data_IF_469531016647
#
_entry.id   IF_469531016647
#
_cell.length_a   1.000
_cell.length_b   1.000
_cell.length_c   1.000
_cell.angle_alpha   90.00
_cell.angle_beta   90.00
_cell.angle_gamma   90.00
#
_symmetry.space_group_name_H-M   'P 1'
#
loop_
_entity.id
_entity.type
_entity.pdbx_description
1 polymer ?
#
# COMPACT_ATOMS: atom_id res chain seq x y z
N UNK A 1 47.97 26.80 -83.00
CA UNK A 1 47.17 28.09 -82.87
C UNK A 1 46.52 28.78 -81.40
N UNK A 2 47.13 28.52 -80.44
CA UNK A 2 48.22 29.79 -80.01
C UNK A 2 47.06 30.75 -78.98
N UNK A 3 47.79 31.05 -77.86
CA UNK A 3 48.00 32.22 -76.82
C UNK A 3 46.65 31.65 -76.12
N UNK A 4 47.61 31.85 -74.60
CA UNK A 4 48.18 32.56 -73.67
C UNK A 4 46.96 33.09 -72.68
N UNK A 5 47.21 32.35 -71.59
CA UNK A 5 48.21 33.41 -69.76
C UNK A 5 47.55 34.43 -69.79
N UNK A 6 46.82 34.48 -68.74
CA UNK A 6 47.01 35.71 -67.97
C UNK A 6 46.94 35.35 -66.14
N UNK A 7 47.62 35.29 -65.15
CA UNK A 7 47.37 34.78 -63.46
C UNK A 7 46.84 35.87 -63.34
N UNK A 8 45.49 36.05 -62.33
CA UNK A 8 45.41 36.70 -61.30
C UNK A 8 45.06 35.92 -59.83
N UNK A 9 46.23 36.32 -58.82
CA UNK A 9 46.61 35.92 -57.62
C UNK A 9 44.88 36.08 -56.95
N UNK A 10 44.74 35.21 -55.79
CA UNK A 10 43.12 35.66 -54.74
C UNK A 10 43.70 36.68 -53.36
N UNK A 11 43.13 37.57 -53.64
CA UNK A 11 43.36 38.29 -52.27
C UNK A 11 42.57 37.33 -50.76
N UNK A 12 43.28 37.46 -49.72
CA UNK A 12 42.89 36.33 -48.63
C UNK A 12 41.58 37.21 -48.14
N UNK A 13 40.97 36.68 -47.84
CA UNK A 13 39.77 37.21 -47.06
C UNK A 13 39.72 36.38 -45.53
N UNK A 14 40.15 37.27 -44.65
CA UNK A 14 40.23 36.76 -42.95
C UNK A 14 38.80 36.22 -43.02
N UNK A 15 38.81 35.16 -42.32
CA UNK A 15 37.85 34.77 -41.77
C UNK A 15 37.28 35.12 -40.07
N UNK A 16 36.29 35.78 -40.32
CA UNK A 16 36.00 36.78 -38.67
C UNK A 16 35.54 35.38 -37.69
N UNK A 17 35.81 34.67 -36.88
CA UNK A 17 36.12 33.94 -35.99
C UNK A 17 35.14 33.83 -34.63
N UNK A 18 33.93 34.83 -34.57
CA UNK A 18 33.80 35.01 -32.69
C UNK A 18 32.19 35.41 -33.15
N UNK A 19 31.81 34.46 -33.18
CA UNK A 19 30.43 34.17 -32.33
C UNK A 19 30.10 32.70 -32.56
N UNK A 20 30.23 31.87 -31.09
CA UNK A 20 30.34 30.87 -30.61
C UNK A 20 29.56 30.87 -30.28
N UNK A 21 27.99 30.30 -30.04
CA UNK A 21 26.83 30.74 -28.90
C UNK A 21 27.03 29.84 -28.09
N UNK A 22 27.15 31.13 -26.55
CA UNK A 22 27.50 30.63 -25.31
C UNK A 22 26.53 29.75 -24.96
N UNK A 23 26.48 28.16 -24.60
CA UNK A 23 25.98 27.67 -23.65
C UNK A 23 25.08 27.89 -22.69
N UNK A 24 24.50 28.18 -22.59
CA UNK A 24 23.44 28.21 -21.05
C UNK A 24 24.08 27.33 -19.96
N UNK A 25 24.66 27.76 -18.83
CA UNK A 25 24.31 26.62 -18.33
C UNK A 25 23.49 25.68 -18.08
N UNK A 26 22.63 24.43 -17.95
CA UNK A 26 21.64 23.71 -17.85
C UNK A 26 21.80 23.92 -15.90
N UNK A 27 20.63 25.01 -15.72
CA UNK A 27 20.39 25.07 -13.97
C UNK A 27 19.74 24.00 -13.98
N UNK A 28 20.53 23.08 -13.15
CA UNK A 28 20.68 22.08 -12.31
C UNK A 28 19.54 22.60 -11.03
N UNK A 29 18.30 22.23 -11.34
CA UNK A 29 17.28 22.46 -10.34
C UNK A 29 17.48 21.39 -8.58
N UNK A 30 18.07 22.21 -7.77
CA UNK A 30 18.54 21.78 -6.88
C UNK A 30 17.11 20.67 -6.49
N UNK A 31 17.30 19.46 -6.41
CA UNK A 31 16.26 18.83 -5.94
C UNK A 31 15.72 19.66 -4.60
N UNK A 32 14.33 19.66 -4.74
CA UNK A 32 13.46 19.83 -3.50
C UNK A 32 13.48 18.96 -2.55
N UNK A 33 14.20 19.91 -1.36
CA UNK A 33 14.26 19.26 -0.12
C UNK A 33 13.64 18.13 0.41
N UNK A 34 14.14 17.13 0.96
CA UNK A 34 13.18 15.96 1.29
C UNK A 34 12.28 16.52 2.01
N UNK A 35 12.38 17.16 2.91
CA UNK A 35 11.28 18.17 3.90
C UNK A 35 10.12 18.38 3.41
N UNK A 36 10.19 19.28 2.12
CA UNK A 36 9.03 19.78 1.01
C UNK A 36 7.91 19.18 0.80
N UNK A 37 8.19 18.32 0.23
CA UNK A 37 7.41 17.06 -0.45
C UNK A 37 6.97 15.95 0.61
N UNK A 38 7.75 15.72 1.29
CA UNK A 38 6.89 13.87 1.97
C UNK A 38 6.30 14.57 3.21
N UNK A 39 6.84 15.98 3.78
CA UNK A 39 6.21 16.34 5.23
C UNK A 39 5.27 17.36 4.58
N UNK A 40 4.70 17.43 3.36
CA UNK A 40 3.76 18.41 2.88
C UNK A 40 2.57 17.97 3.41
N UNK A 41 1.48 18.87 3.84
CA UNK A 41 -0.03 18.73 3.87
C UNK A 41 -0.69 17.58 2.81
N UNK A 42 -1.35 17.09 3.01
CA UNK A 42 -2.25 16.01 2.37
C UNK A 42 -3.56 15.97 2.75
N UNK A 43 -4.58 16.46 1.47
CA UNK A 43 -6.11 16.11 1.75
C UNK A 43 -6.61 15.02 1.37
N UNK A 44 -7.42 14.26 1.68
CA UNK A 44 -7.91 13.04 1.39
C UNK A 44 -9.50 12.62 1.76
N UNK A 45 -10.50 13.21 1.12
CA UNK A 45 -11.97 13.27 0.98
C UNK A 45 -12.03 14.40 2.35
N UNK A 46 -12.06 15.27 2.39
CA UNK A 46 -11.79 16.27 3.46
C UNK A 46 -10.95 15.98 4.65
N UNK A 47 -10.05 15.26 4.99
CA UNK A 47 -9.62 15.02 5.73
C UNK A 47 -7.85 15.17 5.99
N UNK A 48 -7.73 15.76 6.69
CA UNK A 48 -6.23 17.00 6.59
C UNK A 48 -5.44 15.92 7.05
N UNK A 49 -4.56 15.16 6.51
CA UNK A 49 -2.92 14.63 7.09
C UNK A 49 -2.20 15.29 7.02
N UNK A 50 -1.34 15.09 8.34
CA UNK A 50 0.01 16.46 8.16
C UNK A 50 1.22 16.31 7.25
N UNK A 51 1.34 15.25 6.95
CA UNK A 51 2.30 14.63 5.86
C UNK A 51 2.25 13.59 5.29
N UNK A 52 2.60 13.10 4.02
CA UNK A 52 2.49 12.34 3.48
C UNK A 52 2.82 10.81 3.53
N UNK A 53 3.22 10.26 4.87
CA UNK A 53 3.97 9.26 5.66
C UNK A 53 2.73 8.48 6.04
N UNK A 54 3.01 7.78 5.47
CA UNK A 54 1.73 6.63 6.25
C UNK A 54 1.85 5.16 6.56
N UNK A 55 2.17 5.09 8.18
CA UNK A 55 2.56 3.41 8.87
C UNK A 55 1.25 2.59 7.98
N UNK A 56 2.09 1.49 7.32
CA UNK A 56 1.86 0.64 6.47
C UNK A 56 1.12 -0.55 7.71
N UNK A 57 0.23 -0.98 7.35
CA UNK A 57 -0.63 -2.18 8.01
C UNK A 57 -0.02 -3.14 8.11
N UNK A 58 0.55 -3.87 9.60
CA UNK A 58 1.12 -5.09 9.68
C UNK A 58 0.99 -5.59 10.53
N UNK A 59 0.36 -6.98 10.75
CA UNK A 59 -0.14 -7.71 11.54
C UNK A 59 0.99 -7.92 13.00
N UNK A 60 0.44 -7.74 14.22
CA UNK A 60 1.06 -7.71 15.71
C UNK A 60 1.10 -8.87 16.25
N UNK A 61 -0.71 -9.13 16.37
CA UNK A 61 -1.26 -10.65 16.80
C UNK A 61 -1.20 -9.99 18.48
N UNK A 62 -1.39 -8.99 19.19
CA UNK A 62 -1.31 -8.64 20.43
C UNK A 62 -1.99 -8.55 21.11
N UNK A 63 -3.43 -8.73 20.69
CA UNK A 63 -4.73 -8.10 21.29
C UNK A 63 -5.93 -9.64 21.79
N UNK A 64 -5.24 -10.11 23.41
CA UNK A 64 -5.96 -11.38 23.58
C UNK A 64 -7.52 -11.22 23.69
N UNK A 65 -8.42 -12.40 23.39
CA UNK A 65 -9.59 -12.17 23.08
C UNK A 65 -9.93 -11.28 22.15
N UNK A 66 -9.31 -11.10 21.18
CA UNK A 66 -9.40 -10.25 19.84
C UNK A 66 -9.50 -8.38 20.88
N UNK A 67 -9.48 -8.32 22.29
CA UNK A 67 -9.41 -6.75 22.49
C UNK A 67 -8.30 -5.88 22.58
N UNK A 68 -7.71 -4.97 21.73
CA UNK A 68 -6.33 -3.96 21.63
C UNK A 68 -6.62 -3.72 23.36
N UNK A 69 -5.14 -4.34 23.77
CA UNK A 69 -4.94 -3.56 24.88
C UNK A 69 -4.20 -2.31 25.13
N UNK A 70 -3.74 -1.42 26.54
CA UNK A 70 -3.30 -0.21 26.50
C UNK A 70 -2.00 -0.12 25.77
N UNK A 71 -0.83 -1.27 25.94
CA UNK A 71 0.13 -1.78 25.16
C UNK A 71 -0.51 -1.25 23.30
N UNK A 72 -1.45 -1.87 23.14
CA UNK A 72 -1.35 -1.34 21.77
C UNK A 72 -1.84 -0.37 21.45
N UNK A 73 -2.54 0.71 22.15
CA UNK A 73 -2.65 1.81 22.57
C UNK A 73 -1.32 2.67 22.62
N UNK A 74 -0.31 2.25 23.23
CA UNK A 74 0.57 2.87 23.50
C UNK A 74 1.44 2.50 22.13
N UNK A 75 1.23 1.65 21.47
CA UNK A 75 2.49 1.06 19.67
C UNK A 75 1.62 2.17 19.41
N UNK A 76 0.59 2.44 18.85
CA UNK A 76 0.52 3.06 17.63
C UNK A 76 0.73 4.71 18.08
N UNK A 77 0.48 5.24 19.26
CA UNK A 77 0.33 6.60 20.02
C UNK A 77 2.07 6.73 19.82
N UNK A 78 3.06 6.24 19.66
CA UNK A 78 4.12 6.18 19.70
C UNK A 78 4.71 6.94 18.01
N UNK A 79 4.42 5.93 17.34
CA UNK A 79 4.23 6.26 15.67
C UNK A 79 3.53 7.73 15.38
N UNK A 80 2.54 8.17 15.71
CA UNK A 80 1.81 9.44 15.44
C UNK A 80 2.85 10.27 16.37
N UNK A 81 3.53 10.61 17.52
CA UNK A 81 4.05 11.46 18.17
C UNK A 81 5.60 11.20 17.50
N UNK A 82 5.68 10.32 16.67
CA UNK A 82 7.30 9.78 16.04
C UNK A 82 6.97 10.83 14.53
N UNK A 83 5.62 11.26 14.63
CA UNK A 83 5.56 12.24 12.74
C UNK A 83 4.95 11.42 12.39
N UNK A 84 4.43 10.80 12.38
CA UNK A 84 3.52 9.55 10.92
C UNK A 84 1.99 10.34 10.63
N UNK A 85 2.06 10.15 9.43
CA UNK A 85 0.37 11.14 9.10
C UNK A 85 -0.10 10.85 9.15
N UNK A 86 -0.67 9.56 8.57
CA UNK A 86 -1.59 8.49 8.42
C UNK A 86 -1.41 6.87 9.22
N UNK A 87 -1.75 6.47 10.52
CA UNK A 87 -1.61 5.01 10.68
C UNK A 87 -2.69 4.52 10.03
N UNK A 88 -1.82 3.00 9.45
CA UNK A 88 -3.20 1.84 8.79
C UNK A 88 -2.93 0.90 9.64
N UNK A 89 -4.23 0.71 10.90
CA UNK A 89 -3.96 -0.46 11.73
C UNK A 89 -3.33 -2.22 11.16
N UNK A 90 -2.98 -2.72 11.76
CA UNK A 90 -2.89 -3.81 11.99
C UNK A 90 -3.90 -4.86 11.20
N UNK A 91 -4.60 -5.80 10.47
CA UNK A 91 -5.53 -6.25 10.02
C UNK A 91 -6.52 -5.96 11.53
N UNK A 92 -7.59 -6.07 11.01
CA UNK A 92 -8.95 -6.33 12.35
C UNK A 92 -10.32 -6.66 11.64
N UNK A 93 -10.92 -8.30 12.42
CA UNK A 93 -11.26 -8.69 11.63
C UNK A 93 -12.78 -8.34 12.01
N UNK A 94 -13.68 -8.50 10.71
CA UNK A 94 -15.07 -8.37 11.49
C UNK A 94 -15.92 -9.45 11.57
N UNK A 95 -17.09 -9.03 12.41
CA UNK A 95 -17.79 -10.17 13.12
C UNK A 95 -18.35 -11.13 12.08
N UNK A 96 -17.18 -11.92 11.34
CA UNK A 96 -17.25 -13.04 11.14
C UNK A 96 -16.66 -14.35 11.58
N UNK A 97 -17.13 -15.77 11.79
CA UNK A 97 -16.22 -17.10 12.19
C UNK A 97 -14.67 -17.16 11.90
N UNK A 98 -14.96 -16.94 10.91
CA UNK A 98 -13.42 -17.44 9.54
C UNK A 98 -12.71 -16.13 9.53
N UNK A 99 -13.18 -14.62 10.37
CA UNK A 99 -12.08 -13.20 9.75
C UNK A 99 -10.73 -13.72 10.09
N UNK A 100 -10.16 -14.21 10.77
CA UNK A 100 -8.98 -14.47 11.43
C UNK A 100 -8.49 -15.98 11.22
N UNK A 101 -7.42 -15.65 11.49
CA UNK A 101 -6.26 -17.10 11.08
C UNK A 101 -5.60 -17.50 12.47
N UNK A 102 -5.10 -16.51 13.65
CA UNK A 102 -4.47 -15.74 14.65
C UNK A 102 -5.69 -15.80 16.42
N UNK A 103 -5.02 -16.24 17.26
CA UNK A 103 -6.00 -16.06 18.14
C UNK A 103 -6.15 -14.39 19.06
N UNK A 104 -4.77 -13.79 18.70
CA UNK A 104 -4.87 -12.52 19.15
C UNK A 104 -5.30 -11.58 17.91
N UNK A 105 -5.90 -11.61 16.76
CA UNK A 105 -6.34 -10.61 15.54
C UNK A 105 -7.30 -9.47 16.61
N UNK A 106 -7.07 -8.80 16.61
CA UNK A 106 -8.22 -7.47 17.11
C UNK A 106 -9.42 -7.68 16.00
N UNK A 107 -10.86 -7.83 16.97
CA UNK A 107 -11.54 -7.66 16.45
C UNK A 107 -12.30 -6.14 16.65
N UNK A 108 -13.01 -5.95 15.35
CA UNK A 108 -14.08 -4.87 15.04
C UNK A 108 -15.23 -4.99 15.32
N UNK A 109 -15.78 -5.31 16.62
CA UNK A 109 -16.79 -6.02 16.82
C UNK A 109 -17.11 -6.25 18.44
N UNK A 110 -17.94 -5.95 19.19
CA UNK A 110 -17.85 -6.60 20.08
C UNK A 110 -17.51 -5.32 21.47
N UNK A 111 -18.44 -4.79 22.09
CA UNK A 111 -18.36 -3.86 23.46
C UNK A 111 -16.56 -3.54 24.02
N UNK A 112 -15.93 -4.69 24.30
CA UNK A 112 -15.10 -4.45 25.23
C UNK A 112 -13.80 -4.14 23.63
N UNK A 113 -13.52 -4.74 22.25
CA UNK A 113 -12.86 -4.64 21.40
C UNK A 113 -13.10 -2.96 20.81
N UNK A 114 -14.17 -2.72 20.82
CA UNK A 114 -14.14 -1.27 20.48
C UNK A 114 -14.10 -0.26 21.09
N UNK A 115 -14.13 -0.91 22.63
CA UNK A 115 -13.45 0.26 23.86
C UNK A 115 -11.96 0.41 23.55
N UNK A 116 -11.80 -0.95 23.48
CA UNK A 116 -10.28 -0.84 23.18
C UNK A 116 -9.57 0.01 22.00
N UNK A 117 -10.62 -0.22 21.11
CA UNK A 117 -9.97 1.05 19.68
C UNK A 117 -10.28 2.32 20.02
N UNK A 118 -11.45 2.31 20.82
CA UNK A 118 -11.71 4.01 21.09
C UNK A 118 -10.31 4.60 21.79
N UNK A 119 -9.62 3.94 22.65
CA UNK A 119 -8.72 4.59 23.49
C UNK A 119 -6.85 4.44 22.40
N UNK A 120 -6.86 2.96 21.29
CA UNK A 120 -5.99 3.78 20.77
C UNK A 120 -6.36 4.57 19.79
N UNK A 121 -7.13 4.85 18.98
CA UNK A 121 -7.90 6.55 18.57
C UNK A 121 -7.62 7.58 19.08
N UNK A 122 -7.89 7.70 20.32
CA UNK A 122 -7.61 8.81 20.75
C UNK A 122 -6.29 9.58 21.47
N UNK A 123 -5.33 8.08 21.89
CA UNK A 123 -4.12 8.28 21.90
C UNK A 123 -3.07 8.27 20.76
N UNK A 124 -3.60 8.42 18.99
CA UNK A 124 -2.97 8.63 18.01
C UNK A 124 -3.93 10.32 18.17
N UNK A 125 -5.08 10.97 18.13
CA UNK A 125 -5.45 12.22 17.62
C UNK A 125 -4.74 12.95 18.60
N UNK A 126 -4.43 12.42 20.39
CA UNK A 126 -3.77 13.44 21.70
C UNK A 126 -2.54 13.76 20.94
N UNK A 127 -1.77 12.99 19.69
CA UNK A 127 -0.54 12.94 19.25
C UNK A 127 -0.31 13.58 18.22
N UNK A 128 -1.31 13.78 17.38
CA UNK A 128 -1.70 14.61 16.10
C UNK A 128 -1.57 13.83 14.57
N UNK A 129 -1.85 12.90 14.97
CA UNK A 129 -1.69 11.46 13.96
C UNK A 129 -3.37 11.58 13.50
N UNK A 130 -3.45 10.60 12.60
CA UNK A 130 -4.70 9.90 11.93
C UNK A 130 -4.79 8.48 11.78
N UNK A 131 -5.76 7.99 11.82
CA UNK A 131 -5.73 6.19 11.89
C UNK A 131 -6.94 5.98 11.28
N UNK A 132 -6.51 4.96 10.25
CA UNK A 132 -7.70 3.94 9.91
C UNK A 132 -7.32 2.72 10.34
N UNK A 133 -8.88 2.00 10.39
CA UNK A 133 -8.78 0.59 10.70
C UNK A 133 -8.49 0.04 9.48
N UNK A 134 -7.57 -0.86 9.54
CA UNK A 134 -7.32 -1.98 8.06
C UNK A 134 -8.76 -3.46 8.59
N UNK A 135 -9.94 -3.04 7.47
CA UNK A 135 -10.76 -4.31 8.10
C UNK A 135 -9.93 -5.50 7.02
N UNK A 136 -9.84 -6.64 7.49
CA UNK A 136 -9.06 -7.59 7.17
C UNK A 136 -10.36 -9.28 7.30
N UNK A 137 -10.07 -10.28 6.33
CA UNK A 137 -10.79 -11.59 6.20
C UNK A 137 -9.91 -12.16 5.80
N UNK A 138 -9.76 -13.45 6.13
CA UNK A 138 -8.15 -14.12 5.59
C UNK A 138 -8.96 -15.31 4.81
N UNK A 139 -9.76 -15.48 4.56
CA UNK A 139 -10.17 -16.89 3.94
C UNK A 139 -10.45 -17.83 3.82
N UNK A 140 -9.33 -18.18 2.63
CA UNK A 140 -8.63 -19.81 2.41
C UNK A 140 -7.31 -19.77 3.15
N UNK A 141 -6.79 -18.95 3.59
CA UNK A 141 -6.10 -18.62 4.28
C UNK A 141 -5.59 -18.99 6.04
N UNK A 142 -7.25 -19.20 6.58
CA UNK A 142 -7.10 -19.66 7.79
C UNK A 142 -6.55 -21.03 8.13
N UNK A 143 -6.65 -21.90 7.48
CA UNK A 143 -6.02 -23.59 7.89
C UNK A 143 -4.19 -23.54 8.17
N UNK A 144 -4.00 -22.09 7.63
CA UNK A 144 -2.02 -22.15 7.76
C UNK A 144 -1.15 -22.03 9.08
N UNK A 145 -2.12 -21.96 9.91
CA UNK A 145 -1.48 -21.46 11.79
C UNK A 145 -1.60 -22.72 12.37
N UNK A 146 -1.10 -22.42 13.42
CA UNK A 146 -1.31 -23.49 14.58
C UNK A 146 -1.27 -22.59 15.87
N UNK A 147 -2.10 -22.58 16.79
CA UNK A 147 -2.90 -23.69 16.51
C UNK A 147 -4.38 -23.77 16.08
N UNK A 148 -4.51 -24.62 14.76
CA UNK A 148 -5.81 -24.76 13.59
C UNK A 148 -7.39 -23.93 14.77
N UNK A 149 -7.91 -22.80 14.14
CA UNK A 149 -8.97 -22.50 14.85
C UNK A 149 -10.08 -23.83 14.30
N UNK A 150 -11.27 -24.13 14.87
CA UNK A 150 -11.87 -25.21 14.89
C UNK A 150 -13.07 -24.74 13.64
N UNK A 151 -12.81 -23.57 12.74
CA UNK A 151 -13.82 -23.08 11.67
C UNK A 151 -12.95 -23.46 10.67
N UNK A 152 -13.88 -23.92 9.51
CA UNK A 152 -13.34 -24.16 8.50
C UNK A 152 -13.39 -23.09 7.59
N UNK A 153 -12.09 -23.02 7.00
CA UNK A 153 -11.64 -21.97 5.43
C UNK A 153 -12.89 -21.72 4.51
N UNK A 154 -13.20 -20.66 4.41
CA UNK A 154 -13.82 -20.11 3.22
C UNK A 154 -12.96 -19.30 2.19
N UNK A 155 -13.92 -19.70 0.79
CA UNK A 155 -13.55 -18.54 -0.18
C UNK A 155 -14.05 -18.75 -1.63
N UNK A 156 -14.09 -17.86 -2.54
CA UNK A 156 -15.17 -17.58 -3.29
C UNK A 156 -15.67 -19.64 -3.97
N UNK A 157 -15.03 -20.01 -4.48
CA UNK A 157 -15.06 -21.46 -4.75
C UNK A 157 -14.39 -22.85 -4.21
N UNK A 158 -13.60 -22.03 -2.76
CA UNK A 158 -13.44 -23.42 -2.09
C UNK A 158 -11.91 -23.67 -2.35
N UNK A 159 -10.89 -22.74 -2.92
CA UNK A 159 -9.25 -22.68 -3.27
C UNK A 159 -9.22 -21.85 -2.56
N UNK A 160 -7.59 -22.27 -2.16
CA UNK A 160 -6.40 -21.47 -1.32
C UNK A 160 -5.80 -20.90 -2.47
N UNK A 161 -5.69 -21.54 -3.36
CA UNK A 161 -4.86 -21.31 -4.86
C UNK A 161 -5.05 -22.39 -6.10
N UNK A 162 -4.16 -21.89 -7.18
CA UNK A 162 -4.99 -22.82 -8.29
C UNK A 162 -4.11 -24.41 -8.38
N UNK A 163 -6.06 -25.42 -8.08
CA UNK A 163 -5.53 -26.71 -7.69
C UNK A 163 -5.51 -27.35 -6.29
N UNK A 164 -5.47 -26.64 -5.48
CA UNK A 164 -5.75 -26.69 -4.00
C UNK A 164 -7.10 -26.67 -3.47
N UNK A 165 -7.78 -27.68 -3.32
CA UNK A 165 -9.05 -27.60 -2.66
C UNK A 165 -9.11 -27.82 -1.18
N UNK A 166 -9.86 -26.46 -0.36
CA UNK A 166 -9.43 -26.49 1.23
C UNK A 166 -11.21 -26.56 1.81
N UNK A 167 -12.43 -26.29 0.76
CA UNK A 167 -13.64 -26.51 1.29
C UNK A 167 -14.59 -26.40 0.18
N UNK A 168 -15.70 -26.15 0.57
CA UNK A 168 -16.66 -26.19 -0.97
C UNK A 168 -16.56 -24.38 -1.41
N UNK A 169 -17.03 -23.77 -1.99
CA UNK A 169 -17.82 -22.63 -2.54
C UNK A 169 -18.44 -21.91 -1.42
N UNK A 170 -18.29 -20.45 -1.44
CA UNK A 170 -19.06 -19.84 -0.45
C UNK A 170 -20.77 -19.95 -1.30
N UNK A 171 -22.03 -19.97 -0.72
CA UNK A 171 -23.38 -19.93 -0.96
C UNK A 171 -23.05 -18.23 -1.34
N UNK A 172 -24.29 -17.93 -2.46
CA UNK A 172 -24.67 -16.64 -2.31
C UNK A 172 -25.29 -15.96 -0.87
N UNK A 173 -25.78 -16.44 0.20
CA UNK A 173 -26.24 -15.69 1.38
C UNK A 173 -24.87 -15.77 2.12
N UNK A 174 -24.10 -16.25 1.86
CA UNK A 174 -22.73 -16.05 2.49
C UNK A 174 -21.92 -15.08 1.93
N UNK A 175 -21.59 -14.75 0.65
CA UNK A 175 -21.29 -13.73 0.16
C UNK A 175 -22.10 -12.34 0.86
N UNK A 176 -23.48 -12.56 1.15
CA UNK A 176 -24.54 -11.39 1.01
C UNK A 176 -24.27 -11.25 2.87
N UNK A 177 -23.80 -12.51 3.94
CA UNK A 177 -23.73 -11.71 5.30
C UNK A 177 -22.04 -11.26 5.53
N UNK A 178 -21.61 -11.61 4.43
CA UNK A 178 -19.69 -11.35 4.37
C UNK A 178 -19.77 -9.66 3.76
N UNK A 179 -20.68 -9.34 3.15
CA UNK A 179 -20.81 -7.82 2.66
C UNK A 179 -21.51 -6.95 3.94
N UNK A 180 -22.42 -7.14 4.62
CA UNK A 180 -22.98 -7.15 5.55
C UNK A 180 -22.06 -7.01 6.71
N UNK A 181 -20.72 -7.84 7.26
CA UNK A 181 -19.91 -7.68 8.16
C UNK A 181 -18.97 -6.92 7.80
N UNK A 182 -18.69 -6.52 6.71
CA UNK A 182 -17.71 -5.48 6.35
C UNK A 182 -18.36 -4.14 6.22
N UNK A 183 -19.10 -4.60 6.23
CA UNK A 183 -20.04 -2.53 6.26
C UNK A 183 -20.40 -2.43 7.58
N UNK A 184 -21.11 -3.31 8.59
CA UNK A 184 -21.33 -3.31 9.82
C UNK A 184 -19.53 -2.58 10.89
N UNK A 185 -18.68 -3.78 9.84
CA UNK A 185 -17.15 -2.86 10.59
C UNK A 185 -16.69 -1.91 10.47
N UNK A 186 -17.12 -1.05 9.08
CA UNK A 186 -16.91 0.32 8.94
C UNK A 186 -17.71 1.23 9.75
N UNK A 187 -19.20 0.96 10.00
CA UNK A 187 -19.90 1.67 11.11
C UNK A 187 -19.20 1.30 11.99
N UNK A 188 -18.74 0.25 12.24
CA UNK A 188 -18.39 0.78 14.05
C UNK A 188 -17.21 1.02 14.51
N UNK A 189 -16.02 1.12 13.04
CA UNK A 189 -14.91 2.22 13.09
C UNK A 189 -15.16 3.82 12.91
N UNK A 190 -15.84 3.80 12.68
CA UNK A 190 -16.76 5.36 12.48
C UNK A 190 -17.37 5.44 13.87
N UNK A 191 -18.08 4.86 14.73
CA UNK A 191 -18.60 4.86 15.71
C UNK A 191 -17.79 5.19 16.97
N UNK A 192 -16.18 4.62 16.86
CA UNK A 192 -15.02 4.27 17.48
C UNK A 192 -14.51 6.01 17.71
N UNK A 193 -14.72 6.38 16.35
CA UNK A 193 -13.62 7.54 16.16
C UNK A 193 -12.41 7.48 15.36
N UNK A 194 -12.41 6.03 14.42
CA UNK A 194 -11.44 6.26 13.17
C UNK A 194 -11.83 7.19 11.86
N UNK A 195 -10.71 8.09 11.68
CA UNK A 195 -10.96 8.93 10.77
C UNK A 195 -11.16 8.35 9.18
N UNK A 196 -11.19 6.82 8.81
CA UNK A 196 -11.66 6.19 8.07
C UNK A 196 -11.24 4.67 7.71
N UNK A 197 -11.74 4.20 6.70
CA UNK A 197 -11.09 2.57 6.45
C UNK A 197 -10.03 2.16 5.43
N UNK A 198 -9.56 1.28 5.49
CA UNK A 198 -8.77 0.04 4.39
C UNK A 198 -9.71 -0.84 4.26
N UNK A 199 -10.13 -1.12 3.02
CA UNK A 199 -10.69 -2.64 2.78
C UNK A 199 -9.59 -3.94 2.38
N UNK A 200 -8.90 -4.34 3.28
CA UNK A 200 -8.01 -4.96 3.21
C UNK A 200 -8.21 -6.26 1.20
N UNK A 201 -7.94 -5.87 0.09
CA UNK A 201 -8.13 -6.30 -0.86
C UNK A 201 -6.87 -6.95 -1.74
N UNK A 202 -5.88 -7.39 -0.56
CA UNK A 202 -4.67 -8.20 -1.36
C UNK A 202 -4.09 -9.41 -0.91
N UNK A 203 -2.93 -9.61 -1.54
CA UNK A 203 -2.15 -10.97 -0.66
C UNK A 203 -2.90 -12.21 -0.78
N UNK A 204 -3.85 -12.52 -1.55
CA UNK A 204 -4.39 -13.73 -1.56
C UNK A 204 -5.32 -13.83 -0.34
N UNK A 205 -6.08 -12.80 0.15
CA UNK A 205 -6.84 -12.81 1.35
C UNK A 205 -8.32 -12.83 0.80
N UNK A 206 -9.09 -13.25 1.13
CA UNK A 206 -10.51 -13.09 0.61
C UNK A 206 -11.47 -12.26 -0.09
N UNK A 207 -11.08 -10.46 -0.37
CA UNK A 207 -11.35 -10.19 -1.39
C UNK A 207 -10.69 -10.16 -2.42
N UNK A 208 -9.33 -10.61 -2.50
CA UNK A 208 -8.35 -11.00 -3.74
C UNK A 208 -8.44 -12.01 -4.28
N UNK A 209 -9.24 -12.89 -3.03
CA UNK A 209 -9.32 -14.48 -3.60
C UNK A 209 -10.89 -14.59 -4.89
N UNK A 210 -11.70 -13.57 -4.55
CA UNK A 210 -12.44 -13.01 -5.47
C UNK A 210 -12.12 -12.74 -6.61
N UNK A 211 -11.00 -11.59 -6.34
CA UNK A 211 -10.35 -10.63 -7.74
C UNK A 211 -9.66 -11.83 -8.59
N UNK A 212 -9.13 -12.43 -7.92
CA UNK A 212 -8.06 -13.34 -8.49
C UNK A 212 -8.53 -14.82 -9.49
N UNK A 213 -7.95 -14.69 -10.48
CA UNK A 213 -8.65 -16.02 -11.48
C UNK A 213 -8.62 -17.40 -10.92
N UNK A 214 -7.15 -17.59 -10.64
CA UNK A 214 -6.74 -18.67 -9.59
C UNK A 214 -7.66 -19.52 -8.70
N UNK A 215 -8.50 -18.33 -7.79
CA UNK A 215 -8.83 -18.91 -6.90
C UNK A 215 -10.54 -18.93 -7.17
N UNK A 216 -10.91 -17.80 -8.04
CA UNK A 216 -12.30 -17.67 -8.41
C UNK A 216 -12.90 -18.66 -9.48
N UNK A 217 -13.12 -19.52 -9.50
CA UNK A 217 -13.97 -20.46 -10.44
C UNK A 217 -15.25 -20.28 -10.25
N UNK A 218 -16.43 -19.50 -9.70
CA UNK A 218 -17.48 -18.81 -10.08
C UNK A 218 -18.16 -18.68 -11.44
N UNK A 219 -19.24 -19.39 -11.98
CA UNK A 219 -20.25 -19.08 -12.83
C UNK A 219 -20.92 -18.35 -12.89
N UNK A 220 -21.57 -17.47 -11.65
CA UNK A 220 -22.53 -16.63 -10.78
C UNK A 220 -22.12 -15.46 -11.18
N UNK A 221 -23.00 -14.12 -10.64
CA UNK A 221 -22.44 -12.61 -10.87
C UNK A 221 -21.16 -12.64 -10.24
N UNK A 222 -20.97 -13.22 -9.23
CA UNK A 222 -19.28 -13.26 -8.44
C UNK A 222 -17.78 -13.56 -9.26
N UNK A 223 -18.14 -14.39 -10.33
CA UNK A 223 -17.17 -14.88 -10.87
C UNK A 223 -17.20 -14.21 -12.60
N UNK A 224 -15.95 -15.62 -13.39
CA UNK A 224 -16.12 -15.72 -14.25
C UNK A 224 -15.20 -14.40 -15.24
N UNK A 225 -15.85 -13.90 -15.70
CA UNK A 225 -14.65 -12.30 -16.46
C UNK A 225 -14.24 -11.13 -14.98
N UNK A 226 -13.60 -10.06 -15.40
CA UNK A 226 -12.85 -9.35 -14.70
C UNK A 226 -13.91 -8.92 -13.85
N UNK A 227 -14.89 -8.36 -14.51
CA UNK A 227 -15.98 -7.21 -14.08
C UNK A 227 -16.93 -8.49 -12.91
N UNK A 228 -17.41 -9.22 -13.15
CA UNK A 228 -17.68 -10.38 -12.76
C UNK A 228 -16.99 -10.91 -11.15
N UNK A 229 -15.74 -11.26 -11.25
CA UNK A 229 -14.81 -11.27 -10.22
C UNK A 229 -14.66 -9.87 -9.29
N UNK A 230 -14.56 -8.52 -9.48
CA UNK A 230 -14.62 -7.38 -8.89
C UNK A 230 -15.93 -7.42 -7.97
N UNK A 231 -16.86 -7.56 -8.86
CA UNK A 231 -18.45 -7.55 -7.97
C UNK A 231 -18.49 -7.66 -6.54
N UNK A 232 -17.94 -8.64 -5.67
CA UNK A 232 -17.87 -8.38 -4.30
C UNK A 232 -17.20 -7.34 -3.45
N UNK A 233 -16.32 -7.04 -4.04
CA UNK A 233 -15.83 -5.96 -3.93
C UNK A 233 -16.45 -4.40 -3.94
N UNK A 234 -16.75 -4.33 -5.22
CA UNK A 234 -17.94 -3.09 -5.14
C UNK A 234 -18.91 -3.08 -4.41
N UNK A 235 -19.68 -4.59 -4.06
CA UNK A 235 -21.05 -4.56 -3.18
C UNK A 235 -20.27 -3.97 -1.99
N UNK A 236 -19.35 -4.64 -1.48
CA UNK A 236 -18.76 -4.45 -0.16
C UNK A 236 -18.39 -2.57 -0.40
N UNK A 237 -17.62 -2.14 -0.92
CA UNK A 237 -17.47 -0.41 -0.79
C UNK A 237 -18.64 0.11 -1.19
N UNK A 238 -19.72 -0.31 -1.70
CA UNK A 238 -21.24 0.10 -1.81
C UNK A 238 -21.88 0.48 -0.47
N UNK A 239 -21.75 -0.80 -0.20
CA UNK A 239 -22.40 -0.96 1.41
C UNK A 239 -22.17 -0.22 2.49
N UNK A 240 -20.22 -0.10 2.54
CA UNK A 240 -19.91 0.58 3.36
C UNK A 240 -19.86 2.16 3.43
N UNK A 241 -19.74 2.29 1.82
CA UNK A 241 -20.31 4.06 1.39
C UNK A 241 -21.72 4.55 2.27
N UNK A 242 -22.75 3.27 1.94
CA UNK A 242 -24.20 3.72 2.11
C UNK A 242 -24.02 4.15 3.58
N UNK A 243 -23.62 3.25 4.60
CA UNK A 243 -24.15 3.12 5.74
C UNK A 243 -22.80 4.30 6.69
N UNK A 244 -21.56 4.60 6.00
CA UNK A 244 -20.47 5.47 6.60
C UNK A 244 -20.85 6.62 6.11
N UNK A 245 -22.05 7.06 4.77
CA UNK A 245 -21.60 8.69 4.09
C UNK A 245 -20.77 8.91 3.62
N UNK A 246 -20.78 10.09 2.89
CA UNK A 246 -20.16 10.38 2.16
C UNK A 246 -18.63 10.95 2.21
N UNK A 247 -18.00 11.27 3.70
CA UNK A 247 -17.25 12.30 4.12
C UNK A 247 -16.65 11.41 5.06
N UNK A 248 -16.45 9.68 5.02
CA UNK A 248 -15.68 9.09 5.96
C UNK A 248 -15.31 8.17 4.97
N UNK A 249 -13.38 8.63 5.13
CA UNK A 249 -12.86 7.47 4.12
C UNK A 249 -12.81 6.36 3.92
N UNK A 250 -12.66 5.88 2.73
CA UNK A 250 -12.77 3.96 2.43
C UNK A 250 -11.31 4.35 1.38
N UNK A 251 -10.57 3.42 1.91
CA UNK A 251 -9.55 2.93 0.91
C UNK A 251 -9.65 1.58 0.67
N UNK A 252 -8.98 0.86 -0.48
CA UNK A 252 -9.11 -0.26 -0.83
C UNK A 252 -7.28 -0.87 -1.44
N UNK A 253 -6.99 -1.46 -0.48
CA UNK A 253 -5.66 -2.02 -0.46
C UNK A 253 -5.29 -3.59 -1.30
N UNK A 254 -4.85 -2.94 -2.51
CA UNK A 254 -4.83 -4.27 -3.57
C UNK A 254 -3.22 -4.64 -3.75
N UNK A 255 -3.18 -5.75 -4.48
CA UNK A 255 -1.83 -6.26 -4.99
C UNK A 255 -2.02 -7.41 -6.45
N UNK A 256 -0.45 -7.29 -7.16
CA UNK A 256 -0.61 -8.31 -8.15
C UNK A 256 -0.85 -9.24 -8.01
N UNK A 257 0.74 -9.40 -6.92
CA UNK A 257 1.23 -10.69 -6.32
C UNK A 257 0.67 -11.33 -5.29
N UNK A 258 0.14 -12.60 -4.59
CA UNK A 258 -0.16 -13.37 -3.60
C UNK A 258 0.64 -13.72 -2.94
N UNK A 259 0.52 -14.14 -1.58
CA UNK A 259 1.11 -14.36 -0.56
C UNK A 259 1.57 -16.16 -0.87
N UNK A 260 0.40 -17.18 -1.58
CA UNK A 260 0.20 -17.93 -2.02
C UNK A 260 1.22 -18.58 -3.21
N UNK A 261 1.29 -17.72 -4.39
CA UNK A 261 1.95 -17.29 -5.47
C UNK A 261 2.70 -16.08 -5.80
N UNK A 262 4.00 -16.02 -5.28
CA UNK A 262 4.36 -15.08 -5.33
C UNK A 262 4.91 -14.12 -7.77
N UNK A 263 4.51 -15.36 -8.05
CA UNK A 263 4.54 -15.22 -9.32
C UNK A 263 3.21 -15.07 -10.69
N UNK A 264 2.04 -14.39 -9.48
CA UNK A 264 0.82 -14.36 -9.64
C UNK A 264 0.71 -13.09 -10.43
N UNK A 265 -0.28 -12.83 -11.21
CA UNK A 265 -0.59 -11.18 -11.91
C UNK A 265 -2.18 -11.15 -11.51
N UNK A 266 -2.54 -10.35 -11.31
CA UNK A 266 -3.88 -9.77 -10.77
C UNK A 266 -4.49 -9.75 -12.93
N UNK A 267 -3.76 -8.91 -13.69
CA UNK A 267 -3.80 -7.86 -14.46
C UNK A 267 -2.43 -8.14 -15.45
N UNK A 268 -2.40 -8.34 -16.77
CA UNK A 268 -1.18 -8.33 -17.43
C UNK A 268 -0.95 -7.26 -18.20
N UNK A 269 -2.13 -5.86 -18.51
CA UNK A 269 -1.59 -4.69 -19.21
C UNK A 269 -2.23 -3.70 -18.56
N UNK A 270 -2.23 -2.59 -19.12
CA UNK A 270 -2.60 -1.17 -18.44
C UNK A 270 -4.30 -1.22 -18.66
N UNK A 271 -4.38 -1.93 -19.91
CA UNK A 271 -5.92 -1.87 -20.27
C UNK A 271 -6.87 -3.03 -19.70
N UNK A 272 -6.04 -4.11 -18.70
CA UNK A 272 -6.92 -4.61 -17.70
C UNK A 272 -6.83 -3.92 -16.43
N UNK A 273 -5.74 -3.41 -16.30
CA UNK A 273 -6.11 -2.58 -14.72
C UNK A 273 -6.79 -1.83 -14.90
N UNK A 274 -7.02 -0.96 -16.37
CA UNK A 274 -8.19 0.02 -15.76
C UNK A 274 -9.42 -0.21 -16.10
N UNK A 275 -9.80 -1.26 -16.35
CA UNK A 275 -10.92 -2.10 -16.41
C UNK A 275 -11.12 -2.93 -14.90
N UNK A 276 -10.35 -3.46 -14.35
CA UNK A 276 -10.06 -3.62 -12.65
C UNK A 276 -10.56 -2.64 -11.53
N UNK A 277 -9.97 -1.35 -12.33
CA UNK A 277 -10.10 -0.15 -10.99
C UNK A 277 -11.36 0.41 -11.36
N UNK A 278 -11.70 0.78 -12.79
CA UNK A 278 -12.93 1.39 -12.79
C UNK A 278 -14.14 1.43 -11.89
N UNK A 279 -14.73 0.17 -12.10
CA UNK A 279 -15.80 -0.10 -10.91
C UNK A 279 -15.65 0.10 -9.55
N UNK A 280 -14.25 -0.30 -9.29
CA UNK A 280 -13.92 0.03 -7.91
C UNK A 280 -14.04 1.68 -7.19
N UNK A 281 -13.51 2.43 -8.08
CA UNK A 281 -13.72 3.87 -8.13
C UNK A 281 -14.95 4.30 -8.38
N UNK A 282 -16.08 3.78 -9.02
CA UNK A 282 -16.81 4.16 -9.12
C UNK A 282 -18.04 3.43 -8.33
N UNK A 283 -17.69 2.65 -7.36
CA UNK A 283 -18.19 2.60 -6.58
C UNK A 283 -18.59 3.08 -4.83
N UNK A 284 -17.71 4.51 -5.33
CA UNK A 284 -16.98 5.51 -4.09
C UNK A 284 -15.64 5.00 -2.97
N UNK A 285 -15.30 4.59 -3.68
CA UNK A 285 -13.54 4.52 -3.31
C UNK A 285 -13.15 5.87 -2.95
N UNK A 286 -12.23 6.59 -2.26
CA UNK A 286 -11.49 7.78 -2.03
C UNK A 286 -10.11 7.67 -2.46
N UNK A 287 -9.54 6.42 -2.22
CA UNK A 287 -7.99 6.30 -2.43
C UNK A 287 -7.85 4.77 -3.10
N UNK A 288 -6.62 4.25 -3.29
CA UNK A 288 -6.06 3.10 -3.68
C UNK A 288 -4.54 2.98 -2.91
N UNK A 289 -4.15 1.61 -1.95
CA UNK A 289 -3.25 1.23 -1.35
C UNK A 289 -3.15 0.51 -1.77
N UNK A 290 -1.86 0.60 -3.32
CA UNK A 290 -1.24 0.12 -3.66
C UNK A 290 0.10 -1.03 -3.27
N UNK A 291 -0.04 -1.91 -3.32
CA UNK A 291 0.86 -2.94 -2.21
C UNK A 291 2.17 -3.79 -3.73
N UNK A 292 3.48 -3.11 -3.50
CA UNK A 292 4.13 -3.66 -4.19
C UNK A 292 5.14 -3.96 -3.45
N UNK A 293 6.33 -4.84 -3.90
CA UNK A 293 7.13 -5.61 -3.40
C UNK A 293 8.25 -4.69 -3.48
N UNK A 294 8.68 -3.71 -4.11
CA UNK A 294 9.36 -2.64 -4.35
C UNK A 294 8.67 -1.54 -4.75
N UNK A 295 9.31 -0.07 -4.37
CA UNK A 295 8.71 0.86 -4.84
C UNK A 295 8.75 1.74 -5.84
N UNK A 296 10.16 1.37 -6.19
CA UNK A 296 11.16 1.49 -7.43
C UNK A 296 10.46 0.45 -9.46
N UNK A 297 9.52 -0.70 -8.81
CA UNK A 297 9.43 -1.41 -9.51
C UNK A 297 8.69 -0.87 -10.78
N UNK A 298 9.18 -0.82 -12.06
CA UNK A 298 8.04 -0.61 -13.16
C UNK A 298 6.80 -2.05 -13.39
N UNK A 299 5.68 -1.88 -13.03
CA UNK A 299 4.57 -1.93 -13.57
C UNK A 299 4.29 -2.73 -14.54
N UNK A 300 4.54 -2.23 -16.22
CA UNK A 300 4.52 -2.56 -16.84
C UNK A 300 5.64 -2.29 -18.16
N UNK A 301 5.84 -3.00 -18.76
CA UNK A 301 7.24 -3.05 -20.12
C UNK A 301 7.17 -1.41 -20.89
N UNK A 302 8.04 -0.84 -21.22
CA UNK A 302 7.95 0.60 -21.65
C UNK A 302 7.53 1.80 -20.59
N UNK A 303 7.31 1.44 -19.18
CA UNK A 303 6.92 2.28 -18.68
C UNK A 303 7.57 2.42 -17.31
N UNK A 304 7.84 3.77 -16.68
CA UNK A 304 8.76 3.95 -15.40
C UNK A 304 7.78 4.20 -14.28
N UNK A 305 6.57 4.00 -14.21
CA UNK A 305 5.47 4.22 -13.41
C UNK A 305 5.30 2.95 -12.73
N UNK A 306 5.44 2.64 -11.54
CA UNK A 306 4.84 1.77 -10.75
C UNK A 306 3.37 1.38 -10.31
N UNK A 307 2.98 -0.02 -10.32
CA UNK A 307 1.46 0.10 -9.72
C UNK A 307 0.79 1.23 -9.37
N UNK A 308 1.31 2.11 -8.30
CA UNK A 308 0.55 2.95 -7.59
C UNK A 308 0.39 4.32 -8.36
N UNK A 309 1.32 4.98 -9.66
CA UNK A 309 1.53 5.21 -10.40
C UNK A 309 0.56 5.26 -11.64
N UNK A 310 0.81 3.70 -12.16
CA UNK A 310 -0.21 3.73 -13.41
C UNK A 310 -1.59 3.47 -12.25
N UNK A 311 -2.34 3.22 -11.19
CA UNK A 311 -3.30 3.46 -10.71
C UNK A 311 -4.11 4.87 -10.57
N UNK A 312 -3.17 5.77 -10.16
CA UNK A 312 -3.40 7.28 -10.14
C UNK A 312 -3.70 7.33 -11.47
N UNK A 313 -3.15 7.33 -12.53
CA UNK A 313 -2.58 7.60 -13.90
C UNK A 313 -4.25 7.45 -14.71
N UNK A 314 -4.75 5.67 -14.37
CA UNK A 314 -5.77 5.41 -14.59
C UNK A 314 -7.55 6.10 -14.29
N UNK A 315 -7.52 6.18 -12.57
CA UNK A 315 -8.44 6.50 -11.97
C UNK A 315 -8.74 7.99 -11.67
N UNK A 316 -7.34 8.74 -11.49
CA UNK A 316 -7.34 10.23 -11.03
C UNK A 316 -7.14 10.15 -9.49
N UNK A 317 -7.48 8.97 -8.99
CA UNK A 317 -7.81 9.08 -7.32
C UNK A 317 -6.34 9.25 -6.76
N UNK A 318 -6.66 9.68 -5.70
CA UNK A 318 -5.44 9.23 -4.83
C UNK A 318 -4.41 8.14 -4.53
N UNK A 319 -3.67 7.95 -4.63
CA UNK A 319 -2.69 6.75 -4.39
C UNK A 319 -1.22 6.91 -3.33
N UNK A 320 -1.35 5.74 -2.83
CA UNK A 320 -0.60 5.02 -2.03
C UNK A 320 0.01 4.26 -2.11
N UNK A 321 1.61 4.38 -2.35
CA UNK A 321 3.01 3.12 -2.70
C UNK A 321 3.51 2.74 -1.61
N UNK A 322 3.20 1.33 -1.25
CA UNK A 322 4.47 0.42 -0.36
C UNK A 322 5.46 -0.31 -1.18
N UNK A 323 6.75 -0.31 -0.52
CA UNK A 323 7.61 -1.65 -1.07
C UNK A 323 8.81 -1.44 -0.54
N UNK A 324 9.48 -1.80 0.31
CA UNK A 324 10.20 -1.95 0.64
C UNK A 324 11.70 -0.44 1.18
N UNK A 325 10.59 0.29 1.56
CA UNK A 325 11.07 2.05 1.93
C UNK A 325 11.76 1.66 3.03
N UNK A 326 12.95 1.85 3.25
CA UNK A 326 14.45 1.99 4.16
C UNK A 326 14.80 0.30 4.58
N UNK A 327 14.42 -0.43 3.74
CA UNK A 327 14.70 -1.91 3.76
C UNK A 327 15.80 -2.48 2.66
N UNK A 328 16.62 -2.91 3.43
CA UNK A 328 17.95 -3.86 2.56
C UNK A 328 17.46 -4.97 2.19
N UNK A 329 16.86 -5.60 2.24
CA UNK A 329 15.62 -7.08 1.98
C UNK A 329 14.05 -6.97 1.76
N UNK A 330 13.50 -7.54 0.77
CA UNK A 330 12.11 -7.43 0.61
C UNK A 330 11.15 -8.32 1.37
N UNK A 331 10.24 -8.10 1.55
CA UNK A 331 9.30 -8.70 2.63
C UNK A 331 9.15 -9.97 2.38
N UNK A 332 9.71 -11.13 1.14
CA UNK A 332 9.43 -12.31 0.46
C UNK A 332 10.72 -13.04 1.33
N UNK A 333 12.00 -12.26 1.41
CA UNK A 333 12.97 -12.34 1.45
C UNK A 333 13.15 -12.40 2.89
N UNK A 334 12.70 -11.38 3.64
CA UNK A 334 12.65 -11.37 5.15
C UNK A 334 11.86 -12.04 6.17
N UNK A 335 11.45 -13.29 5.13
CA UNK A 335 10.31 -13.94 6.16
C UNK A 335 11.34 -15.64 5.42
N UNK A 336 12.50 -15.11 4.77
CA UNK A 336 13.03 -17.10 4.65
C UNK A 336 12.23 -17.43 3.28
N UNK A 337 11.78 -17.17 2.75
CA UNK A 337 10.33 -17.41 1.52
C UNK A 337 11.47 -17.64 0.40
N UNK A 338 12.34 -16.59 0.18
CA UNK A 338 13.57 -16.88 -1.56
C UNK A 338 14.70 -16.61 -0.53
N UNK A 339 16.01 -17.10 -1.12
CA UNK A 339 16.81 -16.25 -1.08
C UNK A 339 17.53 -14.94 -1.40
N UNK A 340 18.75 -14.79 -0.24
CA UNK A 340 19.15 -12.76 -0.31
C UNK A 340 20.10 -13.16 -1.68
N UNK A 341 19.14 -11.97 -2.49
CA UNK A 341 19.65 -11.81 -3.62
C UNK A 341 21.31 -11.40 -3.22
N UNK A 342 21.66 -11.98 -4.16
CA UNK A 342 23.22 -12.04 -4.72
C UNK A 342 24.45 -10.49 -4.57
N UNK A 343 23.39 -9.37 -4.70
CA UNK A 343 23.66 -8.15 -4.93
C UNK A 343 22.84 -7.20 -3.90
N UNK A 344 23.18 -6.18 -3.22
CA UNK A 344 23.18 -5.51 -1.88
C UNK A 344 21.64 -4.61 -2.91
N UNK A 345 20.47 -4.95 -1.89
CA UNK A 345 19.26 -4.27 -2.31
C UNK A 345 19.32 -2.72 -1.72
N UNK A 346 19.09 -1.75 -2.42
CA UNK A 346 19.53 0.11 -1.22
C UNK A 346 18.48 -0.20 -0.26
N UNK A 347 19.46 0.12 0.86
CA UNK A 347 18.49 0.56 1.90
C UNK A 347 19.63 0.01 3.26
N UNK A 348 20.77 -0.70 3.29
CA UNK A 348 21.50 -1.46 3.97
C UNK A 348 22.34 -0.45 4.81
N UNK A 349 22.83 1.00 4.32
CA UNK A 349 23.78 2.41 4.81
C UNK A 349 23.07 3.04 4.75
N UNK A 350 23.92 3.85 5.57
CA UNK A 350 23.00 5.72 5.50
C UNK A 350 23.10 6.28 3.93
N UNK A 351 23.97 6.27 3.49
CA UNK A 351 24.41 6.79 2.05
C UNK A 351 23.21 5.94 1.10
N UNK A 352 23.01 4.62 1.31
CA UNK A 352 22.41 3.91 -0.07
C UNK A 352 20.77 4.18 0.75
N UNK A 353 20.22 4.45 2.31
CA UNK A 353 18.86 4.91 2.60
C UNK A 353 18.55 6.20 2.29
N UNK A 354 19.60 7.34 1.90
CA UNK A 354 19.34 8.27 1.42
C UNK A 354 19.30 8.65 0.26
N UNK A 355 19.77 7.90 -0.59
CA UNK A 355 19.71 7.62 -2.12
C UNK A 355 18.45 6.76 -2.29
N UNK A 356 17.67 6.51 -1.68
CA UNK A 356 16.72 5.89 -1.99
C UNK A 356 15.75 6.58 -1.59
N UNK A 357 15.22 7.07 -0.57
CA UNK A 357 14.41 8.38 0.05
C UNK A 357 14.35 9.24 -1.13
N UNK A 358 15.74 9.93 -1.66
CA UNK A 358 16.00 10.93 -2.26
C UNK A 358 15.44 10.31 -4.17
N UNK A 359 15.00 9.04 -4.26
CA UNK A 359 14.41 8.47 -5.53
C UNK A 359 13.10 8.76 -5.26
N UNK A 360 12.60 7.92 -4.25
CA UNK A 360 10.80 8.29 -3.48
C UNK A 360 10.74 9.89 -3.55
N UNK A 361 11.46 10.22 -3.13
CA UNK A 361 10.66 12.11 -3.30
C UNK A 361 10.63 12.23 -4.82
N UNK A 362 11.89 12.38 -5.53
CA UNK A 362 11.32 12.43 -6.86
C UNK A 362 9.79 11.78 -7.67
N UNK A 363 10.44 10.72 -7.27
CA UNK A 363 8.28 9.67 -7.66
C UNK A 363 7.25 10.89 -7.29
N UNK A 364 7.62 11.21 -6.15
CA UNK A 364 6.42 11.67 -5.86
C UNK A 364 6.33 13.34 -6.10
N UNK A 365 7.46 13.70 -5.73
CA UNK A 365 7.37 15.08 -6.69
C UNK A 365 6.96 15.35 -7.94
N UNK A 366 6.95 14.19 -9.39
CA UNK A 366 6.77 14.37 -10.43
C UNK A 366 4.49 13.69 -10.38
N UNK A 367 4.43 13.12 -9.20
CA UNK A 367 3.29 12.93 -8.95
C UNK A 367 2.95 11.69 -9.55
N UNK A 368 3.38 11.07 -9.63
CA UNK A 368 3.40 9.02 -9.63
C UNK A 368 2.01 9.02 -8.43
N UNK A 369 2.61 9.33 -7.40
CA UNK A 369 1.64 8.55 -6.27
C UNK A 369 1.34 10.02 -4.97
N UNK A 370 0.69 9.52 -4.42
CA UNK A 370 0.27 10.84 -3.04
C UNK A 370 0.70 10.66 -2.14
N UNK A 371 1.00 9.18 -1.26
CA UNK A 371 0.91 9.27 -0.05
C UNK A 371 2.19 7.85 0.12
N UNK A 372 3.49 7.80 0.54
CA UNK A 372 3.96 6.28 1.06
C UNK A 372 3.62 5.84 2.43
N UNK A 373 3.35 4.54 1.98
CA UNK A 373 3.44 4.01 3.39
C UNK A 373 4.84 2.95 3.51
N UNK A 374 5.04 3.04 5.04
CA UNK A 374 6.56 2.45 5.33
C UNK A 374 5.77 1.07 6.31
N UNK A 375 6.05 0.31 6.34
CA UNK A 375 6.28 -0.57 7.17
C UNK A 375 7.00 -1.39 7.91
N UNK A 376 8.08 -2.72 7.96
CA UNK A 376 8.96 -3.19 8.61
C UNK A 376 10.61 -1.95 9.30
N UNK A 377 10.67 -0.87 8.21
CA UNK A 377 11.19 0.03 8.99
C UNK A 377 10.57 0.64 10.37
N UNK A 378 9.09 1.23 10.46
CA UNK A 378 8.44 1.79 11.28
C UNK A 378 8.08 0.40 12.87
N UNK A 379 7.90 -0.84 12.28
CA UNK A 379 8.03 -1.77 13.62
C UNK A 379 9.81 -1.44 14.14
N UNK A 380 10.86 -1.18 13.65
CA UNK A 380 12.06 -1.07 13.76
C UNK A 380 12.70 0.21 14.70
N UNK A 381 12.06 1.22 14.50
CA UNK A 381 12.14 2.48 14.56
C UNK A 381 10.35 3.33 14.62
N UNK A 382 10.04 3.57 15.83
CA UNK A 382 8.82 4.02 16.07
C UNK A 382 9.02 5.99 15.81
N UNK A 383 10.29 6.42 15.54
CA UNK A 383 10.60 7.50 15.33
C UNK A 383 10.81 7.77 13.91
N UNK A 384 10.57 7.11 13.20
CA UNK A 384 11.63 6.74 11.71
C UNK A 384 10.96 7.94 11.27
N UNK A 385 9.70 8.44 10.96
CA UNK A 385 9.60 9.60 9.95
C UNK A 385 9.94 10.63 10.66
N UNK A 386 10.24 11.11 12.06
CA UNK A 386 10.98 12.38 12.22
C UNK A 386 12.15 12.33 12.08
N UNK A 387 12.91 11.33 12.26
CA UNK A 387 14.81 10.80 12.00
C UNK A 387 14.41 11.23 10.38
N UNK A 388 13.96 10.76 9.50
CA UNK A 388 13.91 10.70 7.94
C UNK A 388 13.42 12.68 7.60
N UNK A 389 12.55 13.06 8.28
CA UNK A 389 12.45 14.35 8.52
C UNK A 389 13.69 15.51 8.40
N UNK A 390 14.46 15.32 10.11
CA UNK A 390 15.86 15.89 10.00
C UNK A 390 16.93 15.75 9.65
N UNK A 391 16.50 14.14 8.68
CA UNK A 391 18.26 13.71 8.20
C UNK A 391 18.76 12.78 8.61
N UNK A 392 18.73 12.41 9.72
CA UNK A 392 18.69 11.91 10.48
C UNK A 392 19.30 10.64 10.79
N UNK A 393 19.54 9.66 8.95
CA UNK A 393 19.52 8.34 8.30
C UNK A 393 20.36 7.57 9.40
N UNK A 394 21.42 8.01 9.47
CA UNK A 394 22.46 7.08 10.37
C UNK A 394 21.81 6.74 11.65
N UNK A 395 20.67 7.42 12.34
CA UNK A 395 20.12 6.60 13.64
C UNK A 395 18.92 5.75 13.16
N UNK A 396 18.92 5.55 12.12
CA UNK A 396 17.51 4.67 11.94
C UNK A 396 17.60 3.66 12.04
N UNK A 397 16.78 2.40 13.10
CA UNK A 397 16.93 1.29 13.57
C UNK A 397 17.04 0.16 12.32
N UNK A 398 17.73 -0.98 12.10
CA UNK A 398 17.94 -1.62 11.31
C UNK A 398 16.72 -2.78 11.59
N UNK A 399 15.72 -2.91 10.80
CA UNK A 399 14.60 -4.36 10.91
C UNK A 399 15.65 -5.56 11.30
N UNK A 400 15.08 -6.06 12.55
CA UNK A 400 15.20 -7.47 12.66
C UNK A 400 14.04 -8.18 12.84
N UNK A 401 14.24 -9.74 12.48
CA UNK A 401 12.67 -10.44 13.05
C UNK A 401 12.12 -10.58 14.79
N UNK A 402 13.18 -10.13 15.78
CA UNK A 402 13.28 -10.05 16.99
C UNK A 402 12.29 -8.93 17.62
N UNK A 403 11.80 -7.25 16.34
CA UNK A 403 11.12 -6.55 16.63
C UNK A 403 9.34 -7.06 16.59
N UNK A 404 9.43 -7.70 16.16
CA UNK A 404 8.13 -8.83 15.78
C UNK A 404 7.58 -9.22 17.06
N UNK A 405 8.10 -9.77 17.67
CA UNK A 405 7.90 -10.11 19.22
C UNK A 405 7.28 -9.32 20.82
N UNK A 406 8.07 -8.10 20.02
CA UNK A 406 6.99 -6.87 20.88
C UNK A 406 6.22 -6.17 20.25
N UNK A 407 6.03 -5.09 21.69
CA UNK A 407 5.06 -3.79 20.96
C UNK A 407 5.61 -2.16 21.23
N UNK A 408 7.00 -2.76 21.23
CA UNK A 408 8.42 -1.57 21.03
C UNK A 408 7.91 -0.21 20.40
#
# INVERSE_FOLDING_TARGET
MGRRDTIFAPSELRADTSNSPESKPLIHERPLPLSTTLFSPFTLNGLTLPNRIVMAPMTRNFSPRGVPGPDVAAYYRRRAEGGVGLILTEGTSPNHPQAANMPQIPHLYGAEALAGWARVVEGVHAAGGRIFSQIWHVGAVQGQTEPKLPVAPISPSGLLKPGVKIGEPMALGEIEAMINAYAQAAVDAQRVGFDGIELHGAHGYLIDQFFWEGTNKRTDKYGGDLAGRTRFAVEVIQECRQRTGSNFPIQLRFSQWKLQDYAAKLVTTPDELSRFLAPLAAAGLDSFHCSTRRFWDSEFEGSDLNLAGWTKKLTGKPTITVGSVSLDVDFVVSLGRMPKPASPVPGGTEQSREAEMDHLTKMLARGDFDLVAVGRAMLADSSWAAKVRDGRFGELSAFSPEVLKTLA
#
